data_IF_321388240422
#
_entry.id   IF_321388240422
#
_cell.length_a   1.000
_cell.length_b   1.000
_cell.length_c   1.000
_cell.angle_alpha   90.00
_cell.angle_beta   90.00
_cell.angle_gamma   90.00
#
_symmetry.space_group_name_H-M   'P 1'
#
loop_
_entity.id
_entity.type
_entity.pdbx_description
1 polymer ?
#
# COMPACT_ATOMS: atom_id res chain seq x y z
N UNK A 1 -33.21 -14.60 3.82
CA UNK A 1 -33.08 -13.34 3.02
C UNK A 1 -31.75 -12.89 3.03
N UNK A 2 -30.66 -13.66 2.59
CA UNK A 2 -29.02 -13.03 2.87
C UNK A 2 -28.25 -13.50 1.78
N UNK A 3 -29.16 -14.01 0.71
CA UNK A 3 -28.43 -14.83 -0.96
C UNK A 3 -28.49 -13.56 -1.99
N UNK A 4 -28.86 -12.37 -1.69
CA UNK A 4 -28.43 -11.49 -2.82
C UNK A 4 -27.19 -10.47 -2.50
N UNK A 5 -26.74 -10.58 -1.39
CA UNK A 5 -25.68 -9.62 -1.61
C UNK A 5 -24.22 -10.69 -1.64
N UNK A 6 -24.35 -11.23 -2.55
CA UNK A 6 -22.93 -12.03 -2.59
C UNK A 6 -22.24 -11.66 -2.75
N UNK A 7 -20.60 -11.84 -2.28
CA UNK A 7 -19.51 -10.87 -2.09
C UNK A 7 -18.67 -10.93 -3.70
N UNK A 8 -19.27 -11.70 -4.72
CA UNK A 8 -18.75 -11.90 -6.07
C UNK A 8 -19.41 -10.55 -6.61
N UNK A 9 -20.98 -10.28 -6.22
CA UNK A 9 -21.55 -9.39 -6.84
C UNK A 9 -21.25 -7.65 -7.03
N UNK A 10 -20.92 -8.13 -5.45
CA UNK A 10 -20.11 -6.67 -4.60
C UNK A 10 -18.70 -6.45 -5.34
N UNK A 11 -17.96 -7.17 -5.63
CA UNK A 11 -17.11 -7.36 -6.46
C UNK A 11 -16.70 -6.48 -7.34
N UNK A 12 -17.81 -7.30 -8.56
CA UNK A 12 -17.89 -6.82 -9.91
C UNK A 12 -18.45 -5.37 -9.66
N UNK A 13 -19.67 -5.02 -9.10
CA UNK A 13 -20.07 -3.47 -8.63
C UNK A 13 -18.64 -2.43 -8.17
N UNK A 14 -18.25 -3.06 -7.60
CA UNK A 14 -16.72 -2.44 -7.54
C UNK A 14 -16.12 -2.09 -8.36
N UNK A 15 -15.79 -3.17 -9.14
CA UNK A 15 -15.00 -3.22 -10.52
C UNK A 15 -15.62 -2.44 -11.50
N UNK A 16 -17.24 -2.18 -11.70
CA UNK A 16 -17.53 -0.97 -12.33
C UNK A 16 -17.47 0.15 -11.93
N UNK A 17 -17.58 0.77 -10.92
CA UNK A 17 -17.74 1.82 -10.39
C UNK A 17 -16.05 2.47 -10.36
N UNK A 18 -15.31 1.70 -10.37
CA UNK A 18 -13.88 2.07 -11.13
C UNK A 18 -13.59 2.57 -12.04
N UNK A 19 -13.92 2.16 -12.95
CA UNK A 19 -13.77 1.81 -14.62
C UNK A 19 -14.48 3.04 -14.80
N UNK A 20 -15.31 3.21 -14.32
CA UNK A 20 -16.56 5.38 -14.61
C UNK A 20 -15.01 5.85 -14.13
N UNK A 21 -15.12 6.95 -14.84
CA UNK A 21 -14.09 8.03 -15.51
C UNK A 21 -13.73 9.00 -14.09
N UNK A 22 -14.79 8.98 -12.68
CA UNK A 22 -15.02 9.95 -11.70
C UNK A 22 -15.42 8.98 -10.78
N UNK A 23 -14.07 8.31 -9.85
CA UNK A 23 -14.28 7.39 -8.90
C UNK A 23 -15.10 8.72 -7.63
N UNK A 24 -16.36 7.94 -7.23
CA UNK A 24 -16.74 9.02 -5.92
C UNK A 24 -16.14 9.21 -4.69
N UNK A 25 -16.48 10.15 -4.16
CA UNK A 25 -15.86 9.90 -2.31
C UNK A 25 -15.84 8.62 -1.59
N UNK A 26 -18.07 8.40 -2.14
CA UNK A 26 -17.71 7.61 -0.65
C UNK A 26 -17.47 6.07 -1.14
N UNK A 27 -16.95 5.63 -2.44
CA UNK A 27 -16.19 4.42 -2.87
C UNK A 27 -15.28 3.90 -1.77
N UNK A 28 -14.77 4.72 -1.28
CA UNK A 28 -13.28 4.52 -0.34
C UNK A 28 -14.48 4.05 1.01
N UNK A 29 -15.46 4.77 1.23
CA UNK A 29 -16.15 4.25 2.28
C UNK A 29 -16.69 3.11 2.53
N UNK A 30 -17.30 2.93 0.90
CA UNK A 30 -18.21 1.62 0.84
C UNK A 30 -17.41 0.53 0.71
N UNK A 31 -16.07 0.82 0.26
CA UNK A 31 -14.94 -0.33 0.13
C UNK A 31 -14.47 -1.11 1.46
N UNK A 32 -14.54 0.09 2.23
CA UNK A 32 -13.87 -0.42 3.46
C UNK A 32 -15.21 -1.04 4.80
N UNK A 33 -15.92 -0.62 3.99
CA UNK A 33 -17.11 -1.33 5.06
C UNK A 33 -17.31 -2.61 4.40
N UNK A 34 -17.18 -3.06 3.23
CA UNK A 34 -17.68 -4.23 2.64
C UNK A 34 -16.24 -5.31 3.29
N UNK A 35 -15.10 -4.69 2.87
CA UNK A 35 -14.02 -5.36 3.74
C UNK A 35 -14.29 -6.07 4.90
N UNK A 36 -14.62 -5.08 5.79
CA UNK A 36 -15.27 -5.64 6.98
C UNK A 36 -16.34 -6.34 7.45
N UNK A 37 -17.25 -6.05 6.44
CA UNK A 37 -18.40 -6.79 6.62
C UNK A 37 -18.00 -8.74 5.80
N UNK A 38 -17.31 -8.43 4.66
CA UNK A 38 -17.17 -9.75 3.75
C UNK A 38 -15.35 -9.78 3.65
N UNK A 39 -14.72 -10.76 5.01
CA UNK A 39 -13.47 -11.37 4.69
C UNK A 39 -12.89 -11.55 3.98
N UNK A 40 -14.16 -12.09 2.70
CA UNK A 40 -13.24 -13.12 1.48
C UNK A 40 -12.72 -11.94 0.38
N UNK A 41 -13.46 -10.81 0.38
CA UNK A 41 -13.12 -9.96 -0.39
C UNK A 41 -11.61 -9.07 -0.32
N UNK A 42 -10.83 -9.22 0.89
CA UNK A 42 -9.79 -8.66 0.84
C UNK A 42 -9.10 -9.13 0.41
N UNK A 43 -9.20 -10.69 -0.32
CA UNK A 43 -7.96 -10.70 -0.83
C UNK A 43 -8.33 -10.04 -2.59
N UNK A 44 -9.18 -9.54 -3.26
CA UNK A 44 -9.83 -9.49 -4.17
C UNK A 44 -9.57 -8.12 -4.18
N UNK A 45 -9.60 -7.06 -3.42
CA UNK A 45 -9.63 -6.02 -2.68
C UNK A 45 -8.23 -5.12 -3.08
N UNK A 46 -7.42 -6.52 -2.04
CA UNK A 46 -5.96 -5.97 -2.39
C UNK A 46 -4.51 -6.41 -3.68
N UNK A 47 -5.13 -7.64 -4.20
CA UNK A 47 -4.90 -7.33 -5.89
C UNK A 47 -5.45 -6.89 -6.54
N UNK A 48 -6.94 -6.65 -6.78
CA UNK A 48 -7.27 -6.07 -8.26
C UNK A 48 -7.54 -4.48 -7.58
N UNK A 49 -8.23 -4.45 -6.93
CA UNK A 49 -8.92 -3.15 -6.80
C UNK A 49 -8.09 -1.94 -6.05
N UNK A 50 -7.01 -1.73 -5.26
CA UNK A 50 -5.82 -1.12 -4.97
C UNK A 50 -4.91 -1.46 -6.24
N UNK A 51 -4.34 -2.28 -7.08
CA UNK A 51 -3.78 -2.19 -8.50
C UNK A 51 -4.14 -1.72 -9.00
N UNK A 52 -5.80 -1.50 -9.56
CA UNK A 52 -6.46 -0.62 -10.37
C UNK A 52 -6.30 0.99 -10.06
N UNK A 53 -6.49 1.17 -8.52
CA UNK A 53 -6.84 2.28 -8.34
C UNK A 53 -5.43 3.33 -7.88
N UNK A 54 -4.23 2.08 -7.92
CA UNK A 54 -3.01 3.33 -7.89
C UNK A 54 -2.46 3.51 -9.76
N UNK A 55 -3.10 2.83 -10.59
CA UNK A 55 -3.06 2.98 -11.84
C UNK A 55 -4.05 4.10 -12.13
N UNK A 56 -5.03 4.78 -11.65
CA UNK A 56 -6.03 5.50 -11.59
C UNK A 56 -5.48 6.79 -10.89
N UNK A 57 -3.99 6.90 -10.82
CA UNK A 57 -3.45 8.16 -9.35
C UNK A 57 -4.44 8.50 -8.84
N UNK A 58 -4.85 7.75 -7.82
CA UNK A 58 -5.89 8.02 -6.65
C UNK A 58 -5.35 9.30 -5.56
N UNK A 59 -4.19 9.24 -5.56
CA UNK A 59 -3.37 10.40 -4.52
C UNK A 59 -3.39 11.92 -5.19
N UNK A 60 -4.06 11.78 -6.49
CA UNK A 60 -4.82 13.39 -6.73
C UNK A 60 -5.93 13.70 -5.86
N UNK A 61 -6.59 12.55 -5.06
CA UNK A 61 -7.88 13.45 -4.58
C UNK A 61 -7.36 12.82 -3.14
N UNK A 62 -7.06 14.11 -1.92
CA UNK A 62 -6.69 13.65 -1.10
C UNK A 62 -7.35 12.58 0.22
N UNK A 63 -9.04 12.77 -0.29
CA UNK A 63 -10.42 12.13 0.69
C UNK A 63 -10.25 10.63 0.30
N UNK A 64 -9.87 10.43 -1.29
CA UNK A 64 -9.98 8.81 -1.48
C UNK A 64 -8.41 8.38 -0.91
N UNK A 65 -7.36 8.95 -1.38
CA UNK A 65 -5.72 8.42 -0.97
C UNK A 65 -5.97 8.05 0.71
N UNK A 66 -6.77 9.57 1.19
CA UNK A 66 -6.78 8.82 3.02
C UNK A 66 -7.80 7.72 3.83
N UNK A 67 -8.71 7.58 2.50
CA UNK A 67 -9.28 6.09 2.20
C UNK A 67 -8.46 5.13 1.91
N UNK A 68 -7.97 5.53 1.06
CA UNK A 68 -7.05 4.13 0.68
C UNK A 68 -5.92 3.77 1.37
N UNK A 69 -5.31 4.83 2.49
CA UNK A 69 -4.27 4.28 3.33
C UNK A 69 -4.71 3.38 4.74
N UNK A 70 -6.45 4.12 5.09
CA UNK A 70 -7.33 3.19 5.30
C UNK A 70 -7.70 1.97 5.54
N UNK A 71 -7.84 1.84 4.23
CA UNK A 71 -7.76 0.68 3.48
C UNK A 71 -7.19 -0.59 3.50
N UNK A 72 -6.20 -0.05 3.29
CA UNK A 72 -4.75 -0.51 3.03
C UNK A 72 -4.24 -1.21 4.47
N UNK A 73 -4.87 -0.18 5.56
CA UNK A 73 -4.34 -0.76 6.78
C UNK A 73 -5.30 -1.92 7.37
N UNK A 74 -6.84 -1.86 7.27
CA UNK A 74 -7.48 -2.52 7.40
C UNK A 74 -7.33 -4.05 6.92
N UNK A 75 -6.68 -4.19 6.22
CA UNK A 75 -6.76 -5.54 5.09
C UNK A 75 -5.47 -5.86 4.64
N UNK A 76 -3.96 -4.94 5.84
CA UNK A 76 -3.01 -5.83 6.11
C UNK A 76 -3.05 -7.06 6.89
N UNK A 77 -1.84 -7.60 6.59
CA UNK A 77 -0.98 -7.96 5.68
C UNK A 77 -1.57 -7.83 4.20
N UNK A 78 -2.62 -8.59 3.19
CA UNK A 78 -2.80 -8.33 2.26
C UNK A 78 -2.59 -7.21 1.25
N UNK A 79 -2.78 -6.03 1.92
CA UNK A 79 -2.29 -5.01 0.99
C UNK A 79 -1.55 -4.87 0.74
N UNK A 80 -0.14 -5.37 1.27
CA UNK A 80 1.35 -4.91 0.96
C UNK A 80 1.90 -5.36 -0.05
N UNK A 81 1.42 -6.21 -1.01
CA UNK A 81 1.36 -6.66 -2.79
C UNK A 81 1.22 -5.16 -3.54
N UNK A 82 0.30 -5.00 -3.14
CA UNK A 82 -0.29 -3.46 -4.13
C UNK A 82 0.56 -2.62 -3.78
N UNK A 83 0.72 -2.03 -2.39
CA UNK A 83 1.37 -1.22 -1.75
C UNK A 83 2.86 -1.15 -2.43
N UNK A 84 3.57 -2.33 -2.92
CA UNK A 84 4.78 -2.21 -3.85
C UNK A 84 4.65 -1.98 -5.33
N UNK A 85 3.59 -1.60 -5.47
CA UNK A 85 3.20 -1.06 -6.78
C UNK A 85 3.17 0.42 -6.74
N UNK A 86 3.17 1.32 -6.33
CA UNK A 86 3.28 2.63 -5.53
C UNK A 86 4.41 3.37 -6.24
N UNK A 87 4.40 4.38 -6.43
CA UNK A 87 5.42 5.51 -6.88
C UNK A 87 6.15 6.02 -5.29
N UNK A 88 7.39 5.92 -5.35
CA UNK A 88 8.44 5.90 -4.43
C UNK A 88 7.69 7.27 -3.20
N UNK A 89 7.20 8.35 -4.08
CA UNK A 89 6.88 9.41 -2.90
C UNK A 89 5.59 9.14 -2.37
N UNK A 90 4.79 8.72 -2.56
CA UNK A 90 3.89 7.89 -2.71
C UNK A 90 3.39 7.27 -1.06
N UNK A 91 4.27 6.46 -1.42
CA UNK A 91 4.85 5.42 -0.42
C UNK A 91 5.64 5.85 0.67
N UNK A 92 6.38 6.66 0.67
CA UNK A 92 7.05 7.95 1.48
C UNK A 92 5.79 8.59 2.49
N UNK A 93 4.72 9.05 1.59
CA UNK A 93 3.65 9.97 2.19
C UNK A 93 2.79 8.69 3.00
N UNK A 94 2.91 7.83 2.65
CA UNK A 94 1.77 6.50 3.33
C UNK A 94 2.44 5.96 4.72
N UNK A 95 3.54 6.15 4.31
CA UNK A 95 4.65 5.63 5.96
C UNK A 95 4.20 6.54 7.19
N UNK A 96 4.69 7.73 6.53
CA UNK A 96 4.48 9.25 7.48
C UNK A 96 3.50 9.15 8.40
N UNK A 97 2.07 9.15 6.93
CA UNK A 97 0.78 9.23 7.99
C UNK A 97 0.30 7.93 8.73
N UNK A 98 1.13 6.93 8.10
CA UNK A 98 0.80 5.43 9.37
C UNK A 98 2.08 4.26 9.49
N UNK A 99 3.12 5.28 10.58
CA UNK A 99 4.01 4.59 10.90
C UNK A 99 3.98 3.11 11.41
N UNK A 100 2.73 2.83 11.77
CA UNK A 100 2.71 1.54 11.75
C UNK A 100 2.57 0.41 10.63
N UNK A 101 1.92 0.82 10.04
CA UNK A 101 1.97 -0.05 8.51
C UNK A 101 3.92 -0.35 7.95
N UNK A 102 4.47 1.08 8.09
CA UNK A 102 5.89 0.91 7.91
C UNK A 102 6.69 -0.47 8.07
N UNK A 103 6.40 -0.78 9.59
CA UNK A 103 6.88 -1.99 9.91
C UNK A 103 6.79 -3.19 9.42
N UNK A 104 5.35 -3.41 9.06
CA UNK A 104 4.96 -4.61 8.67
C UNK A 104 5.39 -4.87 7.29
N UNK A 105 5.28 -3.67 6.54
CA UNK A 105 5.22 -3.23 4.85
C UNK A 105 7.05 -4.18 4.40
N UNK A 106 8.06 -3.36 5.41
CA UNK A 106 9.45 -3.98 5.56
C UNK A 106 9.55 -4.99 5.75
N UNK A 107 8.84 -5.70 6.83
CA UNK A 107 8.71 -7.42 6.94
C UNK A 107 8.78 -7.97 5.67
N UNK A 108 7.30 -7.73 5.17
CA UNK A 108 7.09 -8.56 3.77
C UNK A 108 7.68 -7.75 2.83
N UNK A 109 8.76 -6.69 2.68
CA UNK A 109 9.62 -6.93 1.49
C UNK A 109 10.30 -7.65 1.75
N UNK A 110 11.23 -7.63 2.82
CA UNK A 110 12.40 -8.35 3.39
C UNK A 110 11.79 -10.09 3.36
N UNK A 111 10.85 -10.11 3.65
CA UNK A 111 10.42 -11.74 3.33
C UNK A 111 9.74 -12.41 1.61
N UNK A 112 9.67 -10.85 1.21
CA UNK A 112 8.69 -11.46 -0.10
C UNK A 112 9.39 -11.21 -1.09
N UNK A 113 10.82 -10.42 -1.14
CA UNK A 113 11.69 -10.51 -2.18
C UNK A 113 13.05 -11.27 -1.92
N UNK A 114 13.02 -12.46 -2.98
CA UNK A 114 14.40 -12.90 -3.06
C UNK A 114 15.50 -11.67 -3.63
N UNK A 115 14.82 -10.92 -4.37
CA UNK A 115 15.37 -9.29 -5.11
C UNK A 115 15.67 -8.63 -4.29
N UNK A 116 16.85 -8.50 -3.53
CA UNK A 116 17.82 -7.60 -2.49
C UNK A 116 17.26 -6.11 -2.63
N UNK A 117 18.30 -5.57 -4.35
CA UNK A 117 17.82 -4.88 -4.91
C UNK A 117 16.71 -3.70 -4.78
N UNK A 118 15.54 -4.59 -5.11
CA UNK A 118 14.29 -3.57 -4.86
C UNK A 118 14.14 -3.28 -3.61
N UNK A 119 14.63 -4.28 -2.74
CA UNK A 119 14.27 -3.94 -1.34
C UNK A 119 15.17 -2.82 -0.77
N UNK A 120 16.25 -2.72 -1.17
CA UNK A 120 17.09 -1.73 -0.96
C UNK A 120 16.75 -0.48 -1.45
N UNK A 121 15.94 -0.18 -2.75
CA UNK A 121 15.79 1.10 -3.35
C UNK A 121 14.49 1.53 -2.27
N UNK A 122 13.94 0.44 -1.65
CA UNK A 122 12.63 1.22 -1.08
C UNK A 122 12.98 1.29 0.45
N UNK A 123 14.32 0.60 1.34
CA UNK A 123 14.63 0.85 2.16
C UNK A 123 15.34 2.11 2.44
N UNK A 124 16.01 2.70 1.53
CA UNK A 124 16.25 3.71 1.55
C UNK A 124 15.09 5.10 1.13
N UNK A 125 14.14 4.77 0.38
CA UNK A 125 12.68 5.64 0.68
C UNK A 125 12.50 5.84 1.90
N UNK A 126 12.38 4.44 2.52
CA UNK A 126 11.85 4.50 4.03
C UNK A 126 12.76 5.28 5.27
N UNK A 127 13.92 5.68 4.66
CA UNK A 127 15.12 6.77 5.47
C UNK A 127 15.73 5.92 6.21
N UNK A 128 15.92 4.19 6.09
CA UNK A 128 17.23 3.79 6.47
C UNK A 128 18.49 4.00 5.37
N UNK A 129 19.08 4.89 5.45
CA UNK A 129 20.26 4.97 5.42
C UNK A 129 21.04 3.79 6.14
N UNK A 130 21.66 3.11 5.22
CA UNK A 130 22.34 1.95 5.92
C UNK A 130 23.23 3.04 7.45
N UNK A 131 23.58 1.98 8.02
CA UNK A 131 24.39 2.70 9.52
C UNK A 131 25.32 2.91 9.00
N UNK A 132 25.78 4.40 8.47
CA UNK A 132 27.25 5.04 8.34
C UNK A 132 27.71 4.09 7.64
N UNK A 133 28.89 4.15 6.70
CA UNK A 133 30.33 3.89 6.45
C UNK A 133 30.57 5.10 6.94
N UNK A 134 31.49 4.56 8.04
CA UNK A 134 32.06 5.52 9.49
C UNK A 134 32.74 6.21 8.19
N UNK A 135 33.47 7.41 8.04
CA UNK A 135 34.17 7.91 7.49
C UNK A 135 35.67 7.50 8.24
N UNK A 136 35.94 6.50 7.04
CA UNK A 136 37.62 6.09 7.48
C UNK A 136 38.27 7.39 7.86
N UNK A 137 38.88 7.75 9.11
CA UNK A 137 39.86 8.65 9.80
C UNK A 137 41.20 8.14 9.51
N UNK A 138 41.48 8.46 8.07
CA UNK A 138 42.70 8.46 7.76
C UNK A 138 43.53 8.96 7.95
N UNK A 139 44.06 9.24 9.32
CA UNK A 139 44.71 10.29 9.87
C UNK A 139 46.99 9.59 9.38
N UNK A 140 47.17 10.12 8.49
CA UNK A 140 48.51 9.25 8.44
C UNK A 140 49.59 9.12 9.65
N UNK A 141 50.22 8.30 9.40
CA UNK A 141 51.06 8.13 10.88
C UNK A 141 52.64 9.32 10.50
N UNK A 142 52.73 9.63 11.76
CA UNK A 142 54.00 10.55 12.19
C UNK A 142 55.18 9.68 11.69
N UNK A 143 56.18 10.17 11.73
CA UNK A 143 57.46 9.88 10.79
C UNK A 143 58.14 9.71 11.90
#
# INVERSE_FOLDING_TARGET
>A
MTEVFRPEVLGVVMQQIMDEPVIPLLFMRTVILSVQTYKSLVGFVATTLLSRLITKKIWTIPALWNGFIHCAKAIAPASFGALLQLPKEQLRELVDKQPGLKSGLRDYVLKKSGNKARVASFLEVFGEASPNPQPVDITPPPA
#
